data_IF_324522669667
#
_entry.id   IF_324522669667
#
_cell.length_a   1.000
_cell.length_b   1.000
_cell.length_c   1.000
_cell.angle_alpha   90.00
_cell.angle_beta   90.00
_cell.angle_gamma   90.00
#
_symmetry.space_group_name_H-M   'P 1'
#
loop_
_entity.id
_entity.type
_entity.pdbx_description
1 polymer ?
#
# COMPACT_ATOMS: atom_id res chain seq x y z
N UNK A 1 -17.34 -57.24 46.42
CA UNK A 1 -18.15 -57.56 44.89
C UNK A 1 -18.34 -55.99 45.15
N UNK A 2 -17.39 -55.53 44.12
CA UNK A 2 -17.52 -53.94 44.16
C UNK A 2 -17.27 -53.31 42.72
N UNK A 3 -18.39 -53.03 42.18
CA UNK A 3 -18.41 -52.65 40.60
C UNK A 3 -18.09 -50.78 40.56
N UNK A 4 -16.41 -51.22 40.27
CA UNK A 4 -16.06 -49.46 39.80
C UNK A 4 -16.67 -49.19 38.45
N UNK A 5 -17.73 -48.42 38.13
CA UNK A 5 -18.09 -47.44 36.82
C UNK A 5 -16.98 -46.50 36.57
N UNK A 6 -16.34 -46.69 35.61
CA UNK A 6 -15.19 -46.11 35.19
C UNK A 6 -16.24 -44.89 34.06
N UNK A 7 -16.01 -43.69 34.50
CA UNK A 7 -16.50 -42.32 33.99
C UNK A 7 -15.79 -42.01 32.52
N UNK A 8 -15.97 -42.27 31.49
CA UNK A 8 -15.56 -41.71 30.58
C UNK A 8 -16.04 -40.09 30.48
N UNK A 9 -14.95 -39.37 30.31
CA UNK A 9 -14.57 -37.62 30.36
C UNK A 9 -14.75 -38.15 28.29
N UNK A 10 -15.78 -37.31 28.06
CA UNK A 10 -15.65 -36.57 26.70
C UNK A 10 -15.09 -35.48 26.73
N UNK A 11 -13.81 -35.61 26.35
CA UNK A 11 -13.04 -34.31 25.64
C UNK A 11 -14.04 -33.29 24.89
N UNK A 12 -13.89 -32.46 24.67
CA UNK A 12 -15.04 -31.55 23.66
C UNK A 12 -13.91 -30.98 22.74
N UNK A 13 -13.99 -31.87 21.37
CA UNK A 13 -12.97 -31.46 20.25
C UNK A 13 -13.24 -29.78 20.11
N UNK A 14 -11.86 -29.33 20.29
CA UNK A 14 -11.51 -28.27 19.52
C UNK A 14 -11.64 -28.16 18.27
N UNK A 15 -12.79 -27.51 17.30
CA UNK A 15 -12.86 -27.24 16.34
C UNK A 15 -11.95 -26.34 15.74
N UNK A 16 -10.75 -26.76 15.22
CA UNK A 16 -9.74 -25.20 14.51
C UNK A 16 -10.36 -25.65 12.89
N UNK A 17 -10.85 -24.86 12.45
CA UNK A 17 -11.19 -24.24 11.06
C UNK A 17 -10.28 -24.28 10.29
N UNK A 18 -9.73 -25.85 9.60
CA UNK A 18 -8.79 -25.56 8.89
C UNK A 18 -9.22 -25.45 7.44
N UNK A 19 -8.66 -24.31 7.04
CA UNK A 19 -9.26 -23.91 5.57
C UNK A 19 -8.68 -25.18 4.39
N UNK A 20 -9.39 -25.95 3.20
CA UNK A 20 -9.14 -26.73 2.46
C UNK A 20 -7.79 -26.41 1.84
N UNK A 21 -6.52 -27.53 1.96
CA UNK A 21 -5.42 -27.25 1.46
C UNK A 21 -5.28 -26.38 -0.14
N UNK A 22 -6.02 -26.95 -0.86
CA UNK A 22 -6.45 -26.63 -2.44
C UNK A 22 -6.78 -25.09 -2.14
N UNK A 23 -7.16 -24.33 -1.23
CA UNK A 23 -8.01 -22.95 -0.81
C UNK A 23 -6.42 -21.75 -0.60
N UNK A 24 -5.57 -22.50 0.33
CA UNK A 24 -4.51 -22.17 0.77
C UNK A 24 -3.37 -21.85 -0.33
N UNK A 25 -3.39 -22.74 -1.07
CA UNK A 25 -1.94 -23.26 -2.65
C UNK A 25 -3.14 -22.04 -3.54
N UNK A 26 -4.13 -21.90 -3.87
CA UNK A 26 -4.66 -20.50 -4.69
C UNK A 26 -4.67 -19.75 -3.99
N UNK A 27 -4.65 -19.11 -2.93
CA UNK A 27 -4.16 -17.90 -2.26
C UNK A 27 -2.98 -17.60 -2.17
N UNK A 28 -1.98 -18.71 -2.36
CA UNK A 28 -0.72 -18.52 -2.12
C UNK A 28 -0.35 -18.24 -3.09
N UNK A 29 -0.54 -18.64 -4.40
CA UNK A 29 0.01 -18.67 -5.76
C UNK A 29 -0.71 -17.57 -6.14
N UNK A 30 -1.56 -16.88 -6.12
CA UNK A 30 -2.55 -15.79 -6.29
C UNK A 30 -1.45 -14.46 -5.57
N UNK A 31 -0.90 -14.69 -4.47
CA UNK A 31 -0.06 -13.51 -3.33
C UNK A 31 1.18 -13.27 -4.36
N UNK A 32 1.97 -15.09 -4.49
CA UNK A 32 2.99 -14.56 -5.35
C UNK A 32 3.13 -14.08 -6.56
N UNK A 33 2.02 -14.08 -7.27
CA UNK A 33 2.03 -13.24 -8.80
C UNK A 33 1.72 -11.95 -8.35
N UNK A 34 1.11 -11.53 -7.29
CA UNK A 34 1.00 -10.33 -7.18
C UNK A 34 1.86 -9.63 -6.59
N UNK A 35 2.83 -9.94 -6.01
CA UNK A 35 4.35 -9.67 -5.02
C UNK A 35 5.33 -9.23 -6.35
N UNK A 36 5.30 -10.29 -7.15
CA UNK A 36 6.50 -10.50 -8.16
C UNK A 36 5.91 -9.57 -9.61
N UNK A 37 4.62 -9.04 -9.65
CA UNK A 37 3.91 -7.96 -10.58
C UNK A 37 4.27 -6.58 -9.69
N UNK A 38 4.14 -6.73 -8.31
CA UNK A 38 3.98 -5.42 -7.56
C UNK A 38 6.27 -5.04 -7.99
N UNK A 39 7.07 -5.63 -7.61
CA UNK A 39 8.31 -5.66 -7.77
C UNK A 39 8.71 -5.47 -9.46
N UNK A 40 7.92 -5.98 -10.56
CA UNK A 40 8.41 -5.95 -11.91
C UNK A 40 8.07 -4.36 -12.35
N UNK A 41 6.85 -4.39 -12.21
CA UNK A 41 5.91 -3.21 -12.93
C UNK A 41 6.91 -1.61 -12.05
N UNK A 42 7.30 -2.36 -10.47
CA UNK A 42 7.86 -1.00 -10.05
C UNK A 42 9.60 -0.57 -10.59
N UNK A 43 9.76 -1.66 -10.97
CA UNK A 43 11.37 -1.34 -11.72
C UNK A 43 11.56 -1.15 -12.96
N UNK A 44 10.62 -2.10 -13.66
CA UNK A 44 10.58 -2.42 -15.04
C UNK A 44 9.73 -1.20 -15.43
N UNK A 45 9.32 -1.11 -15.11
CA UNK A 45 7.39 -0.02 -15.33
C UNK A 45 6.66 -1.39 -16.72
N UNK A 46 5.17 -0.92 -16.20
CA UNK A 46 4.33 -1.64 -17.08
C UNK A 46 4.70 -1.53 -18.79
N UNK A 47 4.82 -1.06 -19.72
CA UNK A 47 5.19 -1.16 -20.74
C UNK A 47 6.18 -2.58 -20.82
N UNK A 48 7.35 -2.23 -20.51
CA UNK A 48 8.25 -3.10 -20.33
C UNK A 48 7.91 -4.43 -19.84
N UNK A 49 7.23 -4.57 -19.30
CA UNK A 49 6.83 -6.22 -18.51
C UNK A 49 5.68 -6.50 -18.80
N UNK A 50 5.92 -8.06 -19.25
CA UNK A 50 5.20 -9.08 -19.84
C UNK A 50 4.76 -9.69 -18.36
N UNK A 51 3.35 -10.75 -18.92
CA UNK A 51 2.73 -11.68 -18.06
C UNK A 51 3.88 -13.17 -17.87
N UNK A 52 4.28 -13.18 -18.67
CA UNK A 52 5.93 -14.15 -18.58
C UNK A 52 6.62 -14.03 -17.53
N UNK A 53 7.38 -12.90 -17.34
CA UNK A 53 8.27 -12.32 -16.65
C UNK A 53 7.77 -12.36 -15.08
N UNK A 54 6.56 -12.02 -15.10
CA UNK A 54 5.89 -12.11 -13.71
C UNK A 54 5.59 -13.25 -13.89
N UNK A 55 5.00 -14.40 -13.88
CA UNK A 55 4.87 -15.63 -14.00
C UNK A 55 6.14 -16.17 -13.61
N UNK A 56 7.52 -16.25 -14.36
CA UNK A 56 8.53 -16.62 -14.34
C UNK A 56 9.40 -16.63 -13.13
N UNK A 57 9.22 -14.97 -12.58
CA UNK A 57 9.66 -14.61 -11.42
C UNK A 57 9.09 -14.94 -10.16
N UNK A 58 7.27 -15.55 -10.13
CA UNK A 58 6.70 -16.15 -9.25
C UNK A 58 6.98 -17.89 -9.30
N UNK A 59 7.80 -18.11 -10.17
CA UNK A 59 7.48 -19.61 -10.47
C UNK A 59 6.52 -20.28 -10.35
N UNK A 60 5.61 -19.58 -11.26
CA UNK A 60 4.29 -20.57 -11.70
C UNK A 60 3.52 -20.57 -13.41
N UNK A 61 2.83 -20.75 -13.55
CA UNK A 61 2.16 -21.30 -14.59
C UNK A 61 1.60 -19.72 -14.99
N UNK A 62 2.49 -19.08 -16.27
CA UNK A 62 1.37 -18.14 -16.61
C UNK A 62 0.32 -18.08 -17.25
N UNK A 63 -0.31 -18.91 -17.44
CA UNK A 63 -2.71 -19.53 -17.25
C UNK A 63 -2.74 -19.08 -15.99
N UNK A 64 -2.46 -18.82 -14.94
CA UNK A 64 -2.72 -18.23 -14.14
C UNK A 64 -2.91 -17.31 -13.42
N UNK A 65 -2.19 -16.30 -14.84
CA UNK A 65 -2.43 -14.61 -14.06
C UNK A 65 -3.62 -14.36 -15.00
N UNK A 66 -4.08 -15.23 -16.32
CA UNK A 66 -5.46 -14.95 -16.83
C UNK A 66 -6.36 -15.37 -16.01
N UNK A 67 -6.29 -16.80 -14.82
CA UNK A 67 -7.03 -17.14 -14.42
C UNK A 67 -7.80 -16.31 -12.91
N UNK A 68 -6.78 -15.49 -12.71
CA UNK A 68 -6.19 -14.71 -10.94
C UNK A 68 -7.25 -13.15 -11.71
N UNK A 69 -6.78 -12.95 -12.48
CA UNK A 69 -6.64 -11.08 -12.59
C UNK A 69 -7.06 -10.89 -13.88
N UNK A 70 -7.43 -11.90 -15.05
CA UNK A 70 -8.09 -11.67 -16.48
C UNK A 70 -7.11 -11.06 -17.28
N UNK A 71 -5.86 -10.51 -16.95
CA UNK A 71 -5.32 -9.77 -17.74
C UNK A 71 -4.19 -9.05 -17.16
N UNK A 72 -3.11 -8.76 -17.84
CA UNK A 72 -1.58 -7.85 -17.37
C UNK A 72 -2.39 -6.44 -16.75
N UNK A 73 -3.84 -5.29 -17.49
CA UNK A 73 -4.35 -4.20 -16.89
C UNK A 73 -4.92 -4.89 -15.35
N UNK A 74 -6.00 -5.91 -15.24
CA UNK A 74 -6.20 -6.50 -14.06
C UNK A 74 -5.28 -6.61 -13.21
N UNK A 75 -4.07 -7.41 -13.33
CA UNK A 75 -2.84 -7.89 -12.25
C UNK A 75 -2.22 -6.43 -11.77
N UNK A 76 -2.12 -5.35 -12.88
CA UNK A 76 -1.82 -4.25 -12.47
C UNK A 76 -3.00 -3.63 -11.41
N UNK A 77 -3.74 -3.59 -12.01
CA UNK A 77 -5.41 -2.69 -11.22
C UNK A 77 -4.97 -3.39 -9.45
N UNK A 78 -4.34 -4.69 -9.56
CA UNK A 78 -4.27 -5.59 -8.50
C UNK A 78 -3.32 -4.97 -7.50
N UNK A 79 -2.30 -4.60 -8.18
CA UNK A 79 -0.84 -4.26 -7.90
C UNK A 79 -1.06 -3.27 -6.98
N UNK A 80 -1.98 -2.25 -7.70
CA UNK A 80 -2.11 -0.29 -7.61
C UNK A 80 -2.88 -0.82 -6.05
N UNK A 81 -3.87 -1.75 -6.16
CA UNK A 81 -5.35 -1.80 -4.86
C UNK A 81 -4.29 -2.65 -3.57
N UNK A 82 -3.12 -3.04 -3.76
CA UNK A 82 -2.55 -4.12 -2.65
C UNK A 82 -1.03 -2.86 -2.57
N UNK A 83 -0.78 -2.37 -3.07
CA UNK A 83 -0.38 -1.21 -2.61
C UNK A 83 -0.63 0.00 -1.55
N UNK A 84 -1.36 0.76 -2.25
CA UNK A 84 -2.65 1.60 -1.49
C UNK A 84 -3.18 0.81 -0.67
N UNK A 85 -3.72 -0.39 -0.34
CA UNK A 85 -4.04 -1.21 0.98
C UNK A 85 -2.84 -0.76 1.93
N UNK A 86 -1.44 -1.19 1.90
CA UNK A 86 -0.40 -1.61 2.65
C UNK A 86 0.13 0.06 2.79
N UNK A 87 -0.48 0.98 2.12
CA UNK A 87 0.07 2.96 2.64
C UNK A 87 -0.23 3.01 3.17
N UNK A 88 -2.17 2.81 3.51
CA UNK A 88 -3.13 2.80 4.09
C UNK A 88 -3.29 2.40 5.32
N UNK A 89 -2.95 0.66 5.83
CA UNK A 89 -2.52 0.00 7.19
C UNK A 89 -1.12 0.81 7.67
N UNK A 90 -0.55 1.12 6.84
CA UNK A 90 0.50 1.85 7.45
C UNK A 90 0.35 3.47 8.23
N UNK A 91 -0.34 3.85 7.78
CA UNK A 91 -1.45 4.91 8.66
C UNK A 91 -2.10 4.96 9.57
N UNK A 92 -2.83 4.42 9.70
CA UNK A 92 -4.02 3.85 10.41
C UNK A 92 -5.02 4.42 10.47
N UNK A 93 -6.19 4.62 11.21
CA UNK A 93 -7.24 5.34 11.68
C UNK A 93 -6.56 7.43 11.52
N UNK A 94 -6.82 8.07 10.94
CA UNK A 94 -5.62 8.81 11.49
C UNK A 94 -7.10 10.42 11.48
N UNK A 95 -6.98 11.58 12.16
CA UNK A 95 -7.20 12.04 12.81
C UNK A 95 -6.79 13.92 12.05
N UNK A 96 -7.37 14.62 11.78
CA UNK A 96 -6.79 15.44 11.47
C UNK A 96 -5.59 16.22 12.13
N UNK A 97 -5.31 15.82 13.59
CA UNK A 97 -4.14 16.47 13.93
C UNK A 97 -2.90 15.82 14.42
N UNK A 98 -3.06 14.11 13.82
CA UNK A 98 -2.14 13.22 13.64
C UNK A 98 -1.92 13.32 12.28
N UNK A 99 -1.96 13.74 11.33
CA UNK A 99 -1.36 13.67 9.67
C UNK A 99 -0.10 14.29 9.98
N UNK A 100 0.27 15.44 10.51
CA UNK A 100 2.17 15.67 10.82
C UNK A 100 2.90 14.54 10.83
N UNK A 101 2.53 13.69 11.75
CA UNK A 101 3.23 12.41 12.45
C UNK A 101 3.13 11.43 11.95
N UNK A 102 2.26 11.24 11.30
CA UNK A 102 1.49 9.83 10.52
C UNK A 102 2.67 9.87 9.28
N UNK A 103 2.55 11.47 8.49
CA UNK A 103 3.36 11.66 7.22
C UNK A 103 4.91 11.25 7.89
N UNK A 104 5.17 11.48 9.10
CA UNK A 104 6.56 11.85 9.48
C UNK A 104 7.09 9.92 9.51
N UNK A 105 6.34 9.38 10.29
CA UNK A 105 6.38 7.86 10.95
C UNK A 105 6.76 7.15 9.22
N UNK A 106 5.45 7.71 8.29
CA UNK A 106 5.26 7.07 6.94
C UNK A 106 6.71 7.09 6.79
N UNK A 107 6.83 8.32 6.21
CA UNK A 107 8.26 8.23 5.47
C UNK A 107 9.31 8.06 5.95
N UNK A 108 9.57 7.46 7.28
CA UNK A 108 10.99 6.87 8.28
C UNK A 108 10.77 5.63 8.11
N UNK A 109 9.69 5.11 7.84
CA UNK A 109 9.54 3.63 7.93
C UNK A 109 9.96 3.19 6.55
N UNK A 110 9.45 3.87 5.47
CA UNK A 110 9.35 3.67 4.31
C UNK A 110 10.98 3.98 3.53
N UNK A 111 11.88 4.80 4.10
CA UNK A 111 13.08 4.96 3.88
C UNK A 111 14.35 3.66 4.24
N UNK A 112 14.29 2.68 3.22
CA UNK A 112 15.16 1.70 4.14
C UNK A 112 16.22 1.95 3.05
N UNK A 113 17.42 1.22 3.56
CA UNK A 113 19.20 1.50 3.10
C UNK A 113 19.04 0.95 1.46
N UNK A 114 18.11 0.48 0.67
CA UNK A 114 17.65 -0.30 -0.56
C UNK A 114 16.82 0.76 -1.72
N UNK A 115 16.32 1.76 -0.80
CA UNK A 115 15.50 3.24 -1.82
C UNK A 115 14.34 3.27 -1.22
N UNK A 116 13.14 3.76 -2.34
CA UNK A 116 11.92 3.87 -2.36
C UNK A 116 11.45 2.46 -2.50
N UNK A 117 10.24 2.38 -1.81
CA UNK A 117 9.52 1.09 -1.08
C UNK A 117 8.92 1.14 -2.76
N UNK A 118 9.13 -0.40 -3.37
CA UNK A 118 7.95 -0.73 -4.66
C UNK A 118 6.50 -0.63 -4.86
N UNK A 119 6.01 -0.15 -3.68
CA UNK A 119 4.51 0.43 -3.28
C UNK A 119 4.58 1.57 -3.95
N UNK A 120 5.10 2.67 -3.43
CA UNK A 120 5.41 4.12 -3.47
C UNK A 120 6.01 3.87 -5.09
N UNK A 121 7.05 3.37 -5.46
CA UNK A 121 7.14 3.60 -7.27
C UNK A 121 6.83 3.14 -8.40
N UNK A 122 5.39 2.01 -7.79
CA UNK A 122 4.76 1.57 -8.65
C UNK A 122 3.32 2.65 -9.14
N UNK A 123 3.28 3.38 -7.46
CA UNK A 123 2.11 4.54 -8.09
C UNK A 123 2.81 5.78 -8.53
N UNK A 124 3.60 6.03 -8.44
CA UNK A 124 4.41 6.97 -8.99
C UNK A 124 5.11 7.14 -10.55
N UNK A 125 5.65 6.20 -10.95
CA UNK A 125 6.27 5.70 -12.46
C UNK A 125 5.49 5.82 -13.18
N UNK A 126 5.30 6.94 -14.23
CA UNK A 126 4.43 6.82 -15.66
C UNK A 126 4.51 5.21 -16.38
N UNK A 127 3.30 4.68 -16.66
CA UNK A 127 3.47 3.37 -17.20
C UNK A 127 4.37 3.28 -18.21
N UNK A 128 3.92 4.55 -19.22
CA UNK A 128 3.74 4.76 -20.61
C UNK A 128 3.20 3.87 -21.39
N UNK A 129 2.04 3.62 -20.88
CA UNK A 129 0.65 2.95 -21.57
C UNK A 129 -0.64 4.08 -21.01
N UNK A 130 -1.76 4.31 -22.01
CA UNK A 130 -2.18 5.40 -21.23
C UNK A 130 -3.63 4.50 -20.72
N UNK A 131 -3.88 3.58 -20.86
CA UNK A 131 -5.18 2.51 -19.82
C UNK A 131 -4.46 2.17 -18.92
N UNK A 132 -3.42 2.15 -18.52
CA UNK A 132 -2.50 1.56 -17.19
C UNK A 132 -2.25 3.18 -16.05
N UNK A 133 -1.84 4.37 -17.02
CA UNK A 133 -1.84 5.71 -16.38
C UNK A 133 -3.45 5.98 -15.75
N UNK A 134 -4.30 6.07 -16.83
CA UNK A 134 -5.56 5.88 -16.55
C UNK A 134 -6.16 5.25 -15.14
N UNK A 135 -5.55 4.12 -14.86
CA UNK A 135 -6.09 3.20 -13.55
C UNK A 135 -5.45 4.23 -12.46
N UNK A 136 -3.80 4.35 -12.82
CA UNK A 136 -3.26 4.61 -11.39
C UNK A 136 -3.74 6.12 -10.56
N UNK A 137 -3.96 7.04 -11.94
CA UNK A 137 -4.77 8.49 -11.87
C UNK A 137 -5.88 8.19 -10.93
N UNK A 138 -6.84 7.63 -11.19
CA UNK A 138 -8.21 7.20 -10.45
C UNK A 138 -7.37 6.73 -9.17
N UNK A 139 -6.79 5.86 -8.81
CA UNK A 139 -6.05 5.51 -7.63
C UNK A 139 -5.78 7.10 -6.71
N UNK A 140 -4.74 7.76 -7.08
CA UNK A 140 -4.38 8.74 -6.55
C UNK A 140 -5.41 10.14 -6.56
N UNK A 141 -6.76 9.68 -7.08
CA UNK A 141 -7.75 10.64 -7.10
C UNK A 141 -8.48 10.40 -5.59
N UNK A 142 -8.38 8.78 -5.75
CA UNK A 142 -9.17 8.53 -4.81
C UNK A 142 -8.65 8.25 -3.28
N UNK A 143 -7.53 8.44 -3.44
CA UNK A 143 -6.63 8.40 -2.26
C UNK A 143 -6.42 9.64 -1.76
N UNK A 144 -6.33 10.81 -2.60
CA UNK A 144 -6.69 12.79 -2.14
C UNK A 144 -7.48 12.74 -1.67
N UNK A 145 -9.21 12.23 -2.21
CA UNK A 145 -10.74 12.48 -1.29
C UNK A 145 -10.93 11.95 -0.02
N UNK A 146 -9.72 10.71 0.15
CA UNK A 146 -9.87 9.98 1.33
C UNK A 146 -8.67 11.13 2.26
N UNK A 147 -8.04 11.04 2.08
CA UNK A 147 -6.80 12.36 2.65
C UNK A 147 -7.46 13.66 3.11
N UNK A 148 -8.21 14.35 2.05
CA UNK A 148 -8.96 15.27 2.25
C UNK A 148 -10.06 15.26 3.12
N UNK A 149 -10.84 14.14 3.88
CA UNK A 149 -11.90 13.43 4.34
C UNK A 149 -11.29 13.67 5.51
N UNK A 150 -9.85 12.75 5.56
CA UNK A 150 -9.42 12.30 6.67
C UNK A 150 -8.48 13.95 7.99
N UNK A 151 -8.44 14.99 6.66
CA UNK A 151 -8.04 16.65 7.18
C UNK A 151 -9.37 17.33 7.36
N UNK A 152 -10.19 16.80 7.25
CA UNK A 152 -11.96 17.66 7.49
C UNK A 152 -12.30 18.71 6.74
N UNK A 153 -11.42 18.23 5.88
CA UNK A 153 -11.54 19.53 4.20
C UNK A 153 -12.79 18.78 3.77
N UNK A 154 -13.87 19.93 3.22
CA UNK A 154 -15.10 19.49 2.96
C UNK A 154 -15.73 19.13 1.54
N UNK A 155 -14.67 19.12 1.08
CA UNK A 155 -14.41 17.96 -0.41
C UNK A 155 -14.70 18.90 -1.85
N UNK A 156 -14.94 20.29 -1.73
CA UNK A 156 -14.72 20.73 -3.15
C UNK A 156 -13.28 20.89 -3.53
N UNK A 157 -13.35 21.56 -5.07
CA UNK A 157 -11.58 21.35 -5.54
C UNK A 157 -10.47 21.94 -4.81
N UNK A 158 -11.05 23.29 -4.20
CA UNK A 158 -9.80 23.66 -3.52
C UNK A 158 -9.50 22.76 -2.47
N UNK A 159 -10.24 22.14 -2.01
CA UNK A 159 -10.04 21.13 -0.48
C UNK A 159 -9.32 19.74 -1.36
N UNK A 160 -9.81 19.22 -2.33
CA UNK A 160 -8.84 18.14 -3.35
C UNK A 160 -7.94 18.64 -3.40
N UNK A 161 -7.27 20.04 -3.93
CA UNK A 161 -6.21 20.88 -4.44
C UNK A 161 -5.19 20.58 -3.13
N UNK A 162 -5.76 20.97 -2.09
CA UNK A 162 -5.18 20.91 -0.87
C UNK A 162 -4.82 19.62 -0.49
N UNK A 163 -5.73 18.40 -0.80
CA UNK A 163 -5.28 17.28 -0.23
C UNK A 163 -4.34 16.88 -1.21
N UNK A 164 -4.37 16.51 -2.58
CA UNK A 164 -3.10 16.95 -3.75
C UNK A 164 -1.69 17.08 -3.38
N UNK A 165 -1.86 18.35 -2.82
CA UNK A 165 -0.64 19.14 -2.39
C UNK A 165 0.24 18.44 -0.84
N UNK A 166 -1.04 17.98 0.01
CA UNK A 166 -0.28 17.40 1.26
C UNK A 166 -0.05 15.98 0.64
N UNK A 167 -0.69 15.37 -0.09
CA UNK A 167 -0.08 13.66 -0.82
C UNK A 167 1.35 13.85 -1.58
N UNK A 168 1.55 14.91 -2.53
CA UNK A 168 3.07 15.42 -2.76
C UNK A 168 3.85 15.84 -1.90
N UNK A 169 4.23 16.20 -0.58
CA UNK A 169 4.85 16.64 0.78
C UNK A 169 4.98 14.97 0.87
N UNK A 170 4.08 14.51 1.23
CA UNK A 170 4.29 13.22 1.99
C UNK A 170 5.49 12.21 0.70
N UNK A 171 5.08 12.23 -0.06
CA UNK A 171 5.67 11.30 -1.14
C UNK A 171 7.24 12.23 -1.01
N UNK A 172 7.01 13.37 -1.89
CA UNK A 172 8.19 14.11 -1.69
C UNK A 172 9.21 13.57 -0.63
N UNK A 173 8.61 13.93 0.67
CA UNK A 173 9.71 13.45 1.88
C UNK A 173 10.37 12.15 1.43
N UNK A 174 9.12 11.43 1.50
CA UNK A 174 9.75 9.91 1.05
C UNK A 174 10.89 9.36 0.18
N UNK A 175 11.01 10.22 -0.96
CA UNK A 175 11.37 9.72 -1.98
C UNK A 175 12.65 10.72 -1.49
N UNK A 176 12.50 11.97 -1.27
CA UNK A 176 13.95 12.43 -0.71
C UNK A 176 14.98 12.08 -0.08
N UNK A 177 14.10 11.41 1.52
CA UNK A 177 15.05 10.63 1.89
C UNK A 177 15.80 9.27 1.81
N UNK A 178 14.82 8.87 0.60
CA UNK A 178 15.90 7.46 -0.10
C UNK A 178 16.85 8.20 -1.16
N UNK A 179 16.86 9.31 -0.95
CA UNK A 179 18.08 9.54 -1.86
C UNK A 179 19.64 10.41 -1.18
N UNK A 180 19.62 9.70 0.28
CA UNK A 180 20.62 10.28 1.42
C UNK A 180 20.39 11.91 1.69
N UNK A 181 19.93 12.76 1.23
CA UNK A 181 19.79 13.71 1.10
C UNK A 181 19.79 14.78 2.85
N UNK A 182 20.81 15.38 3.27
CA UNK A 182 20.79 15.19 4.43
C UNK A 182 20.65 16.98 4.77
N UNK A 183 20.11 17.31 6.11
CA UNK A 183 19.66 16.66 7.10
C UNK A 183 18.81 15.65 7.11
N UNK A 184 17.74 16.01 5.83
CA UNK A 184 16.36 15.15 5.93
C UNK A 184 16.60 13.64 5.82
N UNK A 185 17.63 13.02 5.15
CA UNK A 185 17.93 11.65 5.67
C UNK A 185 18.03 10.74 7.01
N UNK A 186 18.71 11.69 7.85
CA UNK A 186 19.12 10.96 8.62
C UNK A 186 18.06 11.24 9.87
N UNK A 187 17.01 12.53 9.82
CA UNK A 187 16.27 13.22 10.60
C UNK A 187 15.48 12.12 10.92
N UNK A 188 14.92 12.53 12.27
CA UNK A 188 13.63 11.17 13.28
C UNK A 188 12.37 11.68 12.95
N UNK A 189 11.48 10.92 13.34
CA UNK A 189 10.14 10.98 12.64
C UNK A 189 9.48 12.34 13.85
N UNK A 190 10.17 12.54 14.68
CA UNK A 190 9.69 13.60 15.81
C UNK A 190 10.50 14.94 15.13
N UNK A 191 11.37 15.03 14.76
CA UNK A 191 11.78 16.06 13.82
C UNK A 191 11.84 16.71 12.92
N UNK A 192 10.80 15.61 12.55
CA UNK A 192 9.74 15.93 10.82
C UNK A 192 8.72 16.31 11.50
N UNK A 193 8.34 15.72 12.35
CA UNK A 193 7.03 16.39 12.92
C UNK A 193 6.75 17.69 12.85
N UNK A 194 7.39 18.39 13.29
CA UNK A 194 7.66 19.76 13.35
C UNK A 194 7.46 21.05 12.15
N UNK A 195 8.29 20.51 11.59
CA UNK A 195 8.00 21.40 9.59
C UNK A 195 6.92 20.64 9.34
N UNK A 196 6.31 19.50 9.42
CA UNK A 196 5.22 19.16 8.56
C UNK A 196 3.69 19.85 9.15
N UNK A 197 4.23 19.92 10.41
CA UNK A 197 2.85 20.50 11.19
C UNK A 197 2.46 21.95 10.39
N UNK A 198 3.53 22.79 10.29
CA UNK A 198 3.40 23.60 10.13
C UNK A 198 2.34 23.86 8.55
N UNK A 199 3.20 22.81 7.86
CA UNK A 199 2.66 22.98 6.17
C UNK A 199 1.44 22.31 6.13
N UNK A 200 0.87 21.73 7.21
CA UNK A 200 -0.40 20.78 7.31
C UNK A 200 -1.61 21.76 7.72
N UNK A 201 -0.74 22.10 9.13
CA UNK A 201 -1.71 23.36 9.29
C UNK A 201 -1.84 24.77 8.52
N UNK A 202 -0.94 24.99 7.45
CA UNK A 202 -1.22 26.47 6.30
C UNK A 202 -2.42 25.57 5.24
N UNK A 203 -2.44 24.26 4.92
CA UNK A 203 -3.05 23.68 4.29
C UNK A 203 -4.73 23.23 4.64
N UNK A 204 -4.84 23.19 6.06
CA UNK A 204 -5.84 23.08 6.66
C UNK A 204 -6.79 24.22 6.71
N UNK A 205 -6.12 24.96 7.20
CA UNK A 205 -6.38 26.31 7.80
C UNK A 205 -7.13 27.13 6.35
N UNK A 206 -8.31 27.08 6.55
CA UNK A 206 -9.42 28.17 5.37
C UNK A 206 -8.45 29.29 5.69
N UNK A 207 -7.61 30.33 4.84
CA UNK A 207 -8.01 31.93 4.54
C UNK A 207 -8.83 32.39 4.73
N UNK A 208 -8.89 33.10 5.79
CA UNK A 208 -9.87 34.14 5.91
C UNK A 208 -10.55 35.15 5.37
#
# INVERSE_FOLDING_TARGET
MEHRETRCVRLAGVTSSSTPPRRRDAARTRQLLLDAARRRFATDGYAETTVRDIADEAGVNVALISRYFESKEGLFEAALTASFTELRAAAGDVTPGEVPETIARQAVGQSTAGGPSHSLLLILRSSGDERADRIRLRFLQMFAEKMAKAASLQGGDPDILRAQVLLSTAIGLTLLRATNLEPLASASAEELTIPLRDVVEALIKKPA
#
